data_IF_464770555897
#
_entry.id   IF_464770555897
#
_cell.length_a   1.000
_cell.length_b   1.000
_cell.length_c   1.000
_cell.angle_alpha   90.00
_cell.angle_beta   90.00
_cell.angle_gamma   90.00
#
_symmetry.space_group_name_H-M   'P 1'
#
loop_
_entity.id
_entity.type
_entity.pdbx_description
1 polymer ?
#
# COMPACT_ATOMS: atom_id res chain seq x y z
N UNK A 1 -11.32 -1.32 8.98
CA UNK A 1 -12.56 -1.14 8.42
C UNK A 1 -13.39 -2.51 8.88
N UNK A 2 -14.97 -2.66 9.05
CA UNK A 2 -15.07 -3.52 9.38
C UNK A 2 -17.12 -3.37 8.78
N UNK A 3 -17.54 -4.84 8.69
CA UNK A 3 -18.85 -5.03 8.36
C UNK A 3 -19.75 -5.50 8.59
N UNK A 4 -20.69 -4.90 9.62
CA UNK A 4 -22.08 -5.50 10.09
C UNK A 4 -22.79 -5.59 9.57
N UNK A 5 -23.81 -6.91 9.64
CA UNK A 5 -24.72 -7.60 8.66
C UNK A 5 -24.97 -8.33 9.66
N UNK A 6 -26.63 -9.09 8.86
CA UNK A 6 -26.96 -10.30 9.04
C UNK A 6 -27.00 -10.96 7.77
N UNK A 7 -26.76 -12.44 8.25
CA UNK A 7 -26.16 -13.52 7.60
C UNK A 7 -27.13 -14.83 7.94
N UNK A 8 -27.49 -15.91 6.91
CA UNK A 8 -27.84 -17.37 6.82
C UNK A 8 -27.22 -18.21 6.87
N UNK A 9 -26.30 -19.03 8.11
CA UNK A 9 -25.52 -19.45 8.87
C UNK A 9 -25.96 -20.96 9.16
N UNK A 10 -25.93 -21.90 8.43
CA UNK A 10 -26.46 -23.38 8.94
C UNK A 10 -27.88 -22.93 9.45
N UNK A 11 -28.98 -22.14 8.17
CA UNK A 11 -30.65 -22.22 8.45
C UNK A 11 -30.56 -21.40 9.38
N UNK A 12 -29.63 -20.54 10.29
CA UNK A 12 -29.94 -19.80 11.65
C UNK A 12 -29.47 -17.58 10.52
N UNK A 13 -30.56 -17.33 11.29
CA UNK A 13 -30.21 -15.80 10.64
C UNK A 13 -29.23 -15.25 12.20
N UNK A 14 -27.61 -14.92 11.95
CA UNK A 14 -26.76 -14.50 12.45
C UNK A 14 -26.51 -13.68 12.49
N UNK A 15 -26.26 -12.23 13.77
CA UNK A 15 -25.62 -10.99 13.31
C UNK A 15 -24.23 -10.91 13.65
N UNK A 16 -23.85 -10.31 12.38
CA UNK A 16 -22.09 -10.77 12.11
C UNK A 16 -21.33 -9.51 11.72
N UNK A 17 -19.97 -9.71 12.65
CA UNK A 17 -19.44 -8.59 12.09
C UNK A 17 -18.16 -9.27 11.56
N UNK A 18 -18.22 -8.68 10.48
CA UNK A 18 -16.81 -9.19 9.18
C UNK A 18 -15.50 -8.23 9.03
N UNK A 19 -14.36 -9.13 8.15
CA UNK A 19 -13.51 -7.92 8.36
C UNK A 19 -12.53 -9.00 7.18
N UNK A 20 -11.81 -7.96 6.33
CA UNK A 20 -10.57 -8.49 6.09
C UNK A 20 -9.10 -8.03 6.08
N UNK A 21 -8.76 -8.38 7.44
CA UNK A 21 -7.80 -8.06 8.06
C UNK A 21 -6.14 -7.90 7.37
N UNK A 22 -5.23 -7.22 7.86
CA UNK A 22 -4.00 -7.53 7.46
C UNK A 22 -3.39 -8.71 6.79
N UNK A 23 -3.61 -9.58 7.67
CA UNK A 23 -3.25 -11.36 7.82
C UNK A 23 -3.77 -11.99 7.08
N UNK A 24 -4.73 -11.74 6.17
CA UNK A 24 -5.36 -12.57 4.98
C UNK A 24 -6.07 -13.42 4.85
N UNK A 25 -6.93 -13.43 5.83
CA UNK A 25 -8.34 -14.23 6.29
C UNK A 25 -9.06 -13.33 6.73
N UNK A 26 -10.30 -13.63 5.86
CA UNK A 26 -11.73 -13.28 5.87
C UNK A 26 -12.13 -13.29 7.67
N UNK A 27 -12.68 -12.94 8.15
CA UNK A 27 -13.23 -13.13 9.68
C UNK A 27 -15.10 -13.62 9.91
N UNK A 28 -15.54 -14.21 10.13
CA UNK A 28 -17.18 -13.45 10.11
C UNK A 28 -17.00 -14.26 11.91
N UNK A 29 -17.63 -13.29 12.41
CA UNK A 29 -18.03 -13.12 14.01
C UNK A 29 -19.40 -13.26 14.50
N UNK A 30 -19.73 -13.46 15.28
CA UNK A 30 -21.25 -13.34 15.81
C UNK A 30 -20.83 -12.40 16.88
N UNK A 31 -21.79 -10.86 16.52
CA UNK A 31 -21.37 -9.72 17.10
C UNK A 31 -22.22 -9.58 18.24
N UNK A 32 -22.98 -10.49 18.18
CA UNK A 32 -24.05 -10.54 20.14
C UNK A 32 -23.16 -11.08 21.60
N UNK A 33 -21.99 -12.11 20.95
CA UNK A 33 -21.79 -12.38 22.13
C UNK A 33 -19.82 -12.69 21.56
N UNK A 34 -19.29 -12.64 20.27
CA UNK A 34 -18.53 -12.70 19.42
C UNK A 34 -17.44 -13.72 19.65
N UNK A 35 -18.59 -14.91 19.32
CA UNK A 35 -18.45 -16.51 18.82
C UNK A 35 -17.51 -16.23 18.11
N UNK A 36 -16.78 -17.00 17.65
CA UNK A 36 -15.48 -17.51 16.35
C UNK A 36 -16.82 -17.94 15.65
N UNK A 37 -17.08 -17.70 14.00
CA UNK A 37 -17.89 -18.28 12.97
C UNK A 37 -17.09 -19.05 12.15
N UNK A 38 -16.29 -18.26 11.34
CA UNK A 38 -15.43 -18.79 9.98
C UNK A 38 -14.07 -17.69 9.78
N UNK A 39 -13.11 -18.05 9.43
CA UNK A 39 -11.97 -17.53 9.15
C UNK A 39 -11.60 -18.38 7.81
N UNK A 40 -11.15 -18.02 6.53
CA UNK A 40 -10.58 -18.80 5.16
C UNK A 40 -9.55 -17.79 4.74
N UNK A 41 -8.93 -18.09 4.07
CA UNK A 41 -7.91 -17.07 3.62
C UNK A 41 -8.05 -16.04 1.91
N UNK A 42 -8.32 -14.87 1.97
CA UNK A 42 -8.94 -14.45 0.58
C UNK A 42 -7.62 -14.09 -0.12
N UNK A 43 -6.25 -14.61 0.11
CA UNK A 43 -5.12 -14.20 -0.47
C UNK A 43 -4.31 -15.08 -0.01
N UNK A 44 -3.16 -15.62 -0.77
CA UNK A 44 -2.19 -16.33 -0.35
C UNK A 44 -1.82 -15.76 0.71
N UNK A 45 -1.08 -16.96 1.56
CA UNK A 45 -0.69 -17.10 3.18
C UNK A 45 0.26 -18.35 3.41
N UNK A 46 1.36 -18.09 4.19
CA UNK A 46 2.07 -18.72 4.22
C UNK A 46 2.49 -18.68 5.91
N UNK A 47 2.12 -18.04 6.59
CA UNK A 47 2.32 -17.91 7.94
C UNK A 47 1.99 -18.56 8.58
N UNK A 48 0.46 -19.05 8.65
CA UNK A 48 -0.37 -19.93 8.81
C UNK A 48 -1.48 -20.64 8.03
N UNK A 49 -1.47 -22.11 8.46
CA UNK A 49 -2.29 -22.89 7.88
C UNK A 49 -4.09 -22.75 7.77
N UNK A 50 -4.38 -22.25 8.69
CA UNK A 50 -5.84 -21.87 9.02
C UNK A 50 -6.00 -21.55 10.38
N UNK A 51 -7.08 -21.32 10.88
CA UNK A 51 -7.84 -21.29 12.40
C UNK A 51 -8.25 -22.43 13.10
N UNK A 52 -8.15 -23.07 13.97
CA UNK A 52 -9.00 -23.76 15.11
C UNK A 52 -10.29 -23.33 15.26
N UNK A 53 -11.15 -24.22 15.71
CA UNK A 53 -12.55 -24.07 16.21
C UNK A 53 -12.58 -22.70 17.45
N UNK A 54 -11.49 -22.61 18.36
CA UNK A 54 -11.48 -21.28 19.05
C UNK A 54 -10.70 -19.93 18.74
N UNK A 55 -10.63 -19.86 17.01
CA UNK A 55 -10.18 -18.55 16.21
C UNK A 55 -8.52 -18.32 16.43
N UNK A 56 -8.26 -19.34 16.96
CA UNK A 56 -6.50 -19.20 17.29
C UNK A 56 -5.87 -19.69 15.72
N UNK A 57 -4.84 -19.05 15.65
CA UNK A 57 -3.91 -19.36 13.87
C UNK A 57 -3.58 -20.76 14.29
N UNK A 58 -3.31 -21.63 13.48
CA UNK A 58 -2.46 -22.25 13.00
C UNK A 58 -1.35 -22.16 12.59
N UNK A 59 -0.16 -21.93 13.24
CA UNK A 59 0.93 -20.74 12.45
C UNK A 59 1.90 -21.73 12.12
N UNK A 60 2.67 -21.48 11.27
CA UNK A 60 3.84 -22.17 10.40
C UNK A 60 5.07 -21.31 11.12
N UNK A 61 5.86 -22.06 12.12
CA UNK A 61 7.00 -21.99 12.56
C UNK A 61 8.30 -20.64 12.05
N UNK A 62 8.09 -21.39 10.60
CA UNK A 62 9.39 -21.21 10.35
C UNK A 62 9.23 -19.45 9.90
N UNK A 63 8.00 -18.48 9.72
CA UNK A 63 7.29 -17.56 9.35
C UNK A 63 7.38 -16.52 10.48
N UNK A 64 7.92 -17.43 11.41
CA UNK A 64 8.38 -16.19 12.94
C UNK A 64 10.15 -15.76 12.67
N UNK A 65 10.18 -16.35 11.33
CA UNK A 65 11.84 -15.46 10.94
C UNK A 65 13.07 -15.08 11.82
N UNK A 66 13.06 -16.24 12.48
CA UNK A 66 14.21 -15.86 14.06
C UNK A 66 15.42 -16.28 13.73
N UNK A 67 15.52 -17.20 12.95
CA UNK A 67 16.57 -17.78 12.95
C UNK A 67 17.47 -17.50 11.40
N UNK A 68 15.87 -17.88 10.34
CA UNK A 68 16.49 -17.27 8.94
C UNK A 68 15.81 -16.63 8.31
N UNK A 69 16.08 -16.30 7.08
CA UNK A 69 14.87 -15.17 6.08
C UNK A 69 13.85 -15.84 6.14
N UNK A 70 12.90 -15.29 6.09
CA UNK A 70 11.55 -15.86 5.40
C UNK A 70 10.64 -14.62 4.90
N UNK A 71 9.81 -15.36 3.58
CA UNK A 71 9.30 -14.42 2.78
C UNK A 71 7.95 -15.04 3.15
N UNK A 72 7.21 -14.06 3.63
CA UNK A 72 6.07 -13.55 4.55
C UNK A 72 5.18 -13.43 3.59
N UNK A 73 3.97 -14.16 3.47
CA UNK A 73 2.94 -13.51 2.39
C UNK A 73 1.81 -14.26 3.35
N UNK A 74 0.57 -12.62 3.40
CA UNK A 74 1.19 -11.17 3.03
C UNK A 74 1.77 -10.83 4.13
N UNK A 75 3.05 -9.82 3.33
CA UNK A 75 4.05 -9.20 4.37
C UNK A 75 3.10 -8.31 5.10
N UNK A 76 3.81 -6.77 5.30
CA UNK A 76 3.49 -6.45 6.77
C UNK A 76 2.44 -4.85 6.19
N UNK A 77 2.38 -4.87 4.88
CA UNK A 77 1.19 -4.42 4.40
C UNK A 77 -0.12 -4.92 4.38
N UNK A 78 0.19 -5.96 4.42
CA UNK A 78 -0.99 -6.91 4.55
C UNK A 78 -1.81 -7.06 2.89
N UNK A 79 -2.79 -8.31 3.39
CA UNK A 79 -3.41 -9.21 2.02
C UNK A 79 -4.71 -8.01 2.08
N UNK A 80 -5.04 -7.51 2.72
CA UNK A 80 -6.05 -5.76 2.96
C UNK A 80 -5.43 -5.23 3.64
N UNK A 81 -5.86 -3.57 3.80
CA UNK A 81 -5.48 -2.47 4.67
C UNK A 81 -6.78 -1.73 5.40
N UNK A 82 -6.25 -0.75 5.16
CA UNK A 82 -7.13 0.56 5.95
C UNK A 82 -8.64 0.84 4.70
N UNK A 83 -8.33 0.56 3.87
CA UNK A 83 -9.21 0.69 2.60
C UNK A 83 -10.60 0.33 3.14
N UNK A 84 -11.60 1.16 2.54
CA UNK A 84 -13.06 0.58 2.91
C UNK A 84 -13.39 -0.08 2.30
N UNK A 85 -14.42 -1.43 3.09
CA UNK A 85 -14.91 -2.67 1.93
C UNK A 85 -16.09 -1.93 2.29
N UNK A 86 -16.84 -2.83 0.95
CA UNK A 86 -18.57 -2.59 0.73
C UNK A 86 -19.16 -3.88 1.01
N UNK A 87 -20.68 -4.03 1.27
CA UNK A 87 -21.33 -5.40 1.22
C UNK A 87 -22.62 -4.91 0.60
N UNK A 88 -22.82 -6.12 -0.19
CA UNK A 88 -24.34 -5.88 -0.90
C UNK A 88 -25.26 -7.12 -0.56
N UNK A 89 -26.55 -6.92 0.14
CA UNK A 89 -27.26 -7.43 0.73
C UNK A 89 -27.92 -8.41 -0.58
N UNK A 90 -28.21 -8.06 -1.71
CA UNK A 90 -28.86 -8.51 -2.69
C UNK A 90 -27.89 -9.75 -3.28
N UNK A 91 -26.32 -9.47 -3.13
CA UNK A 91 -25.63 -10.49 -4.03
C UNK A 91 -25.41 -11.69 -2.89
N UNK A 92 -25.01 -11.12 -1.37
CA UNK A 92 -24.51 -11.78 -0.28
C UNK A 92 -22.94 -11.58 -0.51
N UNK A 93 -22.77 -10.67 -0.97
CA UNK A 93 -20.99 -10.28 -1.10
C UNK A 93 -20.39 -9.19 -0.87
N UNK A 94 -19.17 -9.30 0.04
CA UNK A 94 -18.58 -8.45 0.67
C UNK A 94 -17.43 -8.38 -0.83
N UNK A 95 -17.30 -6.89 -1.08
CA UNK A 95 -16.21 -6.38 -1.84
C UNK A 95 -15.28 -5.43 -1.35
N UNK A 96 -13.91 -5.81 -1.82
CA UNK A 96 -12.70 -5.11 -1.11
C UNK A 96 -11.29 -4.99 -2.09
N UNK A 97 -10.37 -3.75 -1.73
CA UNK A 97 -9.08 -4.12 -2.29
C UNK A 97 -8.50 -4.66 -1.60
N UNK A 98 -7.84 -6.00 -2.69
CA UNK A 98 -7.24 -7.12 -1.53
C UNK A 98 -5.66 -6.78 -2.32
N UNK A 99 -4.24 -7.29 -1.98
CA UNK A 99 -3.09 -6.90 -2.33
C UNK A 99 -1.73 -8.51 -2.44
N UNK A 100 -0.88 -8.57 -3.12
CA UNK A 100 0.12 -9.49 -2.93
C UNK A 100 1.10 -8.70 -2.63
N UNK A 101 1.49 -8.60 -1.40
CA UNK A 101 3.32 -7.25 -1.66
C UNK A 101 4.05 -8.05 -0.24
N UNK A 102 4.65 -9.22 -0.61
CA UNK A 102 5.67 -10.47 0.29
C UNK A 102 6.61 -9.18 0.40
N UNK A 103 7.21 -9.93 1.50
CA UNK A 103 8.34 -9.20 2.20
C UNK A 103 8.98 -10.34 3.29
N UNK A 104 10.75 -10.37 2.57
CA UNK A 104 11.22 -10.75 2.91
C UNK A 104 12.06 -10.52 4.05
N UNK A 105 11.61 -11.10 5.65
CA UNK A 105 12.02 -10.90 6.61
C UNK A 105 12.79 -11.81 7.82
N UNK A 106 14.00 -11.25 8.40
CA UNK A 106 14.78 -11.81 9.60
C UNK A 106 14.82 -11.13 10.95
N UNK A 107 15.13 -11.96 11.88
CA UNK A 107 15.55 -11.46 12.90
C UNK A 107 16.60 -10.89 13.28
N UNK A 108 16.77 -9.23 13.53
CA UNK A 108 17.67 -8.18 14.17
C UNK A 108 18.19 -8.56 15.08
N UNK A 109 19.36 -9.24 15.00
CA UNK A 109 20.23 -9.68 15.85
C UNK A 109 20.84 -8.55 17.38
N UNK A 110 21.02 -7.43 16.49
CA UNK A 110 21.05 -6.05 16.92
C UNK A 110 20.25 -5.16 17.96
N UNK A 111 19.00 -5.58 17.13
CA UNK A 111 17.66 -4.99 17.78
C UNK A 111 17.87 -4.74 19.39
N UNK A 112 17.44 -4.08 20.02
CA UNK A 112 17.00 -3.86 21.67
C UNK A 112 15.87 -2.86 21.81
N UNK A 113 15.20 -3.34 22.58
CA UNK A 113 13.99 -2.74 22.71
C UNK A 113 13.83 -1.44 23.10
N UNK A 114 13.57 -0.17 22.70
CA UNK A 114 13.18 0.49 23.60
C UNK A 114 12.39 0.65 25.28
N UNK A 115 13.27 0.87 26.14
CA UNK A 115 12.18 0.63 27.22
C UNK A 115 11.08 1.74 27.53
N UNK A 116 11.44 2.86 27.29
CA UNK A 116 11.23 4.07 27.42
C UNK A 116 10.75 5.03 26.28
N UNK A 117 10.29 5.23 25.38
CA UNK A 117 9.93 6.43 24.86
C UNK A 117 9.27 7.39 25.32
N UNK A 118 10.55 8.22 25.75
CA UNK A 118 10.62 9.39 26.36
C UNK A 118 10.14 10.36 25.44
N UNK A 119 9.20 11.35 25.98
CA UNK A 119 8.38 12.19 25.28
C UNK A 119 9.61 13.45 24.00
N UNK A 120 10.25 13.00 23.27
CA UNK A 120 10.82 14.22 22.54
C UNK A 120 12.32 13.09 22.10
N UNK A 121 12.57 11.80 22.58
CA UNK A 121 13.46 10.97 21.60
C UNK A 121 13.29 10.97 20.35
N UNK A 122 14.15 11.09 19.18
CA UNK A 122 14.10 10.85 17.67
C UNK A 122 13.48 9.33 17.86
N UNK A 123 12.58 8.89 17.31
CA UNK A 123 12.40 7.48 17.01
C UNK A 123 13.40 7.48 16.30
N UNK A 124 13.62 6.34 15.54
CA UNK A 124 15.15 5.44 14.76
C UNK A 124 14.40 5.80 13.47
N UNK A 125 15.14 6.62 12.67
CA UNK A 125 14.76 6.86 10.99
C UNK A 125 13.26 6.81 10.90
N UNK A 126 12.67 6.03 10.20
CA UNK A 126 11.27 6.24 9.96
C UNK A 126 10.59 6.10 11.09
N UNK A 127 10.75 5.63 11.90
CA UNK A 127 10.14 5.71 13.46
C UNK A 127 9.21 4.45 13.46
N UNK A 128 10.18 3.17 12.97
CA UNK A 128 9.87 1.45 13.23
C UNK A 128 10.81 1.53 14.16
N UNK A 129 10.30 0.74 15.37
CA UNK A 129 10.94 0.16 16.04
C UNK A 129 10.97 -1.74 16.08
N UNK A 130 11.64 -2.19 14.95
CA UNK A 130 10.86 -3.60 14.85
C UNK A 130 12.17 -4.53 14.78
N UNK A 131 11.96 -5.76 15.36
CA UNK A 131 12.77 -6.71 15.90
C UNK A 131 13.45 -7.50 14.67
N UNK A 132 13.04 -7.06 13.14
CA UNK A 132 13.32 -7.37 12.21
C UNK A 132 13.83 -6.38 11.13
N UNK A 133 14.47 -7.33 10.38
CA UNK A 133 15.42 -6.50 8.75
C UNK A 133 14.31 -6.82 7.92
N UNK A 134 14.06 -6.01 7.23
CA UNK A 134 13.75 -6.19 6.00
C UNK A 134 14.18 -6.31 4.60
N UNK A 135 13.81 -6.78 3.60
CA UNK A 135 14.30 -6.98 1.95
C UNK A 135 15.63 -7.75 2.39
N UNK A 136 15.85 -8.71 2.95
CA UNK A 136 17.72 -8.87 3.22
C UNK A 136 18.32 -9.97 2.00
N UNK A 137 16.74 -10.33 1.17
CA UNK A 137 17.12 -10.55 -0.59
C UNK A 137 15.10 -10.26 -1.26
N UNK A 138 15.44 -9.71 -1.92
CA UNK A 138 14.10 -9.66 -3.37
C UNK A 138 13.52 -10.97 -2.70
N UNK A 139 11.84 -10.45 -2.57
CA UNK A 139 10.93 -11.29 -2.24
C UNK A 139 10.45 -12.05 -4.29
N UNK A 140 10.22 -13.36 -4.17
CA UNK A 140 10.41 -14.12 -4.89
C UNK A 140 8.98 -13.52 -5.88
N UNK A 141 8.03 -12.97 -5.75
CA UNK A 141 6.73 -12.62 -6.10
C UNK A 141 6.70 -10.90 -6.59
N UNK A 142 6.30 -10.66 -7.63
CA UNK A 142 6.36 -9.07 -7.81
C UNK A 142 4.38 -8.89 -7.42
N UNK A 143 4.39 -7.95 -6.54
CA UNK A 143 3.69 -7.16 -5.99
C UNK A 143 2.45 -6.36 -7.11
N UNK A 144 0.42 -6.93 -6.81
CA UNK A 144 0.17 -6.55 -7.43
C UNK A 144 -0.76 -6.47 -6.60
N UNK A 145 -2.22 -5.80 -7.42
CA UNK A 145 -3.46 -5.49 -6.61
C UNK A 145 -5.03 -6.40 -7.39
N UNK A 146 -5.97 -6.29 -6.34
CA UNK A 146 -6.96 -7.14 -6.75
C UNK A 146 -8.62 -6.29 -6.29
N UNK A 147 -9.69 -6.11 -7.06
CA UNK A 147 -10.81 -5.96 -6.32
C UNK A 147 -11.29 -7.67 -6.31
N UNK A 148 -11.56 -7.84 -4.77
CA UNK A 148 -12.04 -9.36 -4.74
C UNK A 148 -13.38 -9.16 -4.41
N UNK A 149 -14.62 -9.99 -4.31
CA UNK A 149 -15.94 -10.48 -3.77
C UNK A 149 -15.47 -11.64 -3.24
N UNK A 150 -16.02 -11.44 -2.12
CA UNK A 150 -15.91 -12.77 -1.02
C UNK A 150 -17.41 -13.32 -0.66
N UNK A 151 -17.71 -14.36 -0.73
CA UNK A 151 -18.83 -14.44 -0.06
C UNK A 151 -18.42 -15.18 1.52
N UNK A 152 -19.32 -14.68 2.63
CA UNK A 152 -18.59 -14.60 3.60
C UNK A 152 -18.99 -15.82 4.48
N UNK A 153 -20.06 -16.68 4.03
CA UNK A 153 -20.87 -17.56 4.46
C UNK A 153 -20.20 -18.89 3.69
N UNK A 154 -19.59 -19.02 2.59
CA UNK A 154 -19.23 -20.03 1.71
C UNK A 154 -17.40 -20.03 1.96
N UNK A 155 -17.05 -18.80 2.69
CA UNK A 155 -15.83 -18.51 2.69
C UNK A 155 -14.70 -19.06 1.63
N UNK A 156 -15.52 -18.40 0.42
CA UNK A 156 -14.84 -18.52 -0.94
C UNK A 156 -14.68 -17.29 -1.49
N UNK A 157 -13.73 -16.94 -2.24
CA UNK A 157 -13.83 -15.84 -3.53
C UNK A 157 -14.77 -16.27 -4.47
N UNK A 158 -16.09 -15.86 -4.63
CA UNK A 158 -16.89 -15.34 -5.70
C UNK A 158 -16.41 -14.75 -7.41
N UNK A 159 -15.64 -13.83 -7.32
CA UNK A 159 -14.74 -13.47 -8.27
C UNK A 159 -14.11 -12.29 -7.92
N UNK A 160 -12.61 -12.23 -9.09
CA UNK A 160 -12.16 -11.30 -8.94
C UNK A 160 -11.61 -10.26 -10.12
N UNK A 161 -11.28 -8.96 -9.99
CA UNK A 161 -10.42 -8.22 -11.19
C UNK A 161 -9.36 -7.57 -10.74
N UNK A 162 -8.25 -7.87 -11.41
CA UNK A 162 -6.80 -7.55 -11.14
C UNK A 162 -6.54 -6.41 -11.80
N UNK A 163 -5.76 -5.79 -10.79
CA UNK A 163 -5.11 -4.54 -11.03
C UNK A 163 -3.25 -4.33 -11.59
N UNK A 164 -3.04 -3.54 -11.94
CA UNK A 164 -1.32 -3.56 -12.22
C UNK A 164 -0.81 -3.07 -11.33
N UNK A 165 -1.35 -2.47 -10.14
CA UNK A 165 -0.40 -2.18 -9.01
C UNK A 165 -1.12 -2.58 -8.13
N UNK A 166 -0.66 -2.66 -6.69
CA UNK A 166 -1.34 -3.12 -5.63
C UNK A 166 -2.00 -1.42 -4.90
N UNK A 167 -2.43 -1.19 -3.83
CA UNK A 167 -2.74 -0.08 -3.06
C UNK A 167 -3.90 0.73 -3.70
N UNK A 168 -5.02 -0.05 -4.24
CA UNK A 168 -6.10 0.47 -5.03
C UNK A 168 -7.21 0.98 -3.91
N UNK A 169 -8.31 1.90 -4.06
CA UNK A 169 -8.77 2.42 -3.30
C UNK A 169 -9.87 1.69 -2.82
N UNK A 170 -10.62 1.88 -1.61
CA UNK A 170 -11.60 1.07 -1.37
C UNK A 170 -12.98 1.51 -2.44
N UNK A 171 -14.16 0.46 -1.82
CA UNK A 171 -15.00 0.00 -2.34
C UNK A 171 -16.58 0.48 -2.38
N UNK A 172 -17.35 1.06 -2.77
CA UNK A 172 -18.86 1.03 -3.06
C UNK A 172 -19.84 0.58 -3.15
N UNK A 173 -21.09 -0.76 -3.32
CA UNK A 173 -21.61 -0.60 -3.67
C UNK A 173 -23.07 -0.48 -3.60
N UNK A 174 -23.78 -0.64 -4.38
CA UNK A 174 -25.59 -0.10 -4.93
C UNK A 174 -26.06 -1.07 -4.93
N UNK A 175 -27.72 -0.77 -4.56
CA UNK A 175 -28.36 -1.44 -4.45
C UNK A 175 -29.02 -2.13 -6.34
N UNK A 176 -28.30 -0.86 -7.11
CA UNK A 176 -28.07 -1.43 -8.59
C UNK A 176 -27.13 -2.58 -9.04
N UNK A 177 -26.92 -3.20 -8.31
CA UNK A 177 -25.57 -4.47 -8.81
C UNK A 177 -24.21 -3.60 -9.30
N UNK A 178 -24.50 -2.56 -9.09
CA UNK A 178 -22.86 -2.30 -8.88
C UNK A 178 -21.72 -2.37 -8.07
N UNK A 179 -20.55 -2.52 -8.30
CA UNK A 179 -19.63 -1.88 -7.05
C UNK A 179 -18.58 -0.73 -7.77
N UNK A 180 -18.07 0.01 -7.21
CA UNK A 180 -17.57 1.06 -7.92
C UNK A 180 -15.74 1.46 -6.97
N UNK A 181 -14.67 1.17 -7.51
CA UNK A 181 -13.47 1.19 -6.52
C UNK A 181 -12.72 2.14 -8.08
N UNK A 182 -12.01 3.10 -6.93
CA UNK A 182 -10.55 4.04 -7.28
C UNK A 182 -9.25 3.08 -7.42
N UNK A 183 -8.45 3.71 -8.43
CA UNK A 183 -7.83 2.89 -8.84
C UNK A 183 -6.04 3.67 -8.48
N UNK A 184 -4.76 2.61 -8.38
CA UNK A 184 -3.81 3.56 -8.38
C UNK A 184 -3.32 4.18 -8.83
N UNK A 185 -3.64 3.13 -10.41
CA UNK A 185 -3.41 3.26 -12.21
C UNK A 185 -4.01 4.65 -12.24
N UNK A 186 -4.83 5.51 -11.55
CA UNK A 186 -6.21 6.54 -11.93
C UNK A 186 -6.74 6.44 -12.90
N UNK A 187 -7.61 5.24 -12.59
CA UNK A 187 -9.14 4.95 -13.16
C UNK A 187 -10.20 5.03 -11.65
N UNK A 188 -11.32 5.82 -12.55
CA UNK A 188 -12.55 5.46 -11.61
C UNK A 188 -13.71 3.81 -12.44
N UNK A 189 -13.56 3.47 -11.51
CA UNK A 189 -14.69 1.81 -12.72
C UNK A 189 -15.61 2.11 -11.59
N UNK A 190 -16.46 0.98 -12.47
CA UNK A 190 -17.77 0.87 -12.05
C UNK A 190 -17.80 -0.59 -12.41
N UNK A 191 -18.05 -1.81 -11.67
CA UNK A 191 -18.22 -3.23 -12.17
C UNK A 191 -19.83 -3.68 -11.86
N UNK A 192 -19.92 -4.87 -12.50
CA UNK A 192 -21.04 -5.55 -12.63
C UNK A 192 -20.99 -6.42 -10.89
N UNK A 193 -21.87 -6.01 -10.08
CA UNK A 193 -21.64 -6.78 -8.35
C UNK A 193 -21.94 -8.42 -8.14
N UNK A 194 -22.34 -9.07 -9.67
CA UNK A 194 -22.41 -10.66 -9.72
C UNK A 194 -21.10 -11.11 -9.94
N UNK A 195 -20.44 -10.45 -11.39
CA UNK A 195 -19.73 -11.31 -12.18
C UNK A 195 -18.45 -10.67 -11.77
N UNK A 196 -18.32 -9.58 -11.42
CA UNK A 196 -16.93 -8.51 -11.92
C UNK A 196 -16.53 -8.08 -12.99
N UNK A 197 -17.42 -8.31 -13.79
CA UNK A 197 -17.56 -7.95 -15.41
C UNK A 197 -17.23 -5.99 -14.98
N UNK A 198 -16.00 -5.61 -15.83
CA UNK A 198 -16.04 -3.65 -15.87
C UNK A 198 -16.89 -3.52 -16.81
N UNK A 199 -17.87 -2.56 -15.98
CA UNK A 199 -19.19 -1.78 -17.28
C UNK A 199 -18.76 -0.48 -17.47
N UNK A 200 -17.94 0.31 -16.81
CA UNK A 200 -17.51 1.39 -16.91
C UNK A 200 -16.36 1.95 -16.54
N UNK A 201 -15.75 3.07 -17.01
CA UNK A 201 -14.62 3.71 -16.45
C UNK A 201 -14.21 5.29 -16.57
N UNK A 202 -14.04 5.65 -15.75
CA UNK A 202 -13.04 7.30 -16.13
C UNK A 202 -11.97 7.57 -15.62
N UNK A 203 -10.77 7.88 -16.49
CA UNK A 203 -9.48 9.02 -16.06
C UNK A 203 -10.03 9.59 -14.94
N UNK A 204 -8.82 9.45 -13.93
CA UNK A 204 -8.65 10.64 -13.01
C UNK A 204 -7.94 11.69 -12.91
N UNK A 205 -6.71 11.33 -13.59
CA UNK A 205 -5.58 12.38 -13.74
C UNK A 205 -4.43 12.46 -12.51
N UNK A 206 -4.93 11.33 -11.55
CA UNK A 206 -4.16 10.78 -10.30
C UNK A 206 -4.67 9.73 -10.07
N UNK A 207 -3.51 9.16 -9.41
CA UNK A 207 -4.28 7.83 -7.84
C UNK A 207 -5.36 8.25 -7.44
N UNK A 208 -6.12 6.99 -7.15
CA UNK A 208 -7.84 7.55 -6.58
C UNK A 208 -7.69 5.91 -5.57
N UNK A 209 -7.10 6.14 -4.16
CA UNK A 209 -7.00 5.64 -3.08
C UNK A 209 -8.33 5.72 -2.29
N UNK A 210 -9.16 7.16 -2.17
CA UNK A 210 -10.11 7.35 -1.23
C UNK A 210 -11.54 5.88 -1.76
N UNK A 211 -12.06 5.94 -1.20
CA UNK A 211 -13.74 4.87 -1.04
C UNK A 211 -14.22 6.34 -1.53
N UNK A 212 -15.49 5.77 -2.52
CA UNK A 212 -16.52 6.21 -3.43
C UNK A 212 -17.57 6.60 -2.43
N UNK A 213 -18.13 7.28 -2.50
CA UNK A 213 -19.77 7.64 -1.33
C UNK A 213 -21.09 7.81 -2.68
N UNK A 214 -22.04 7.82 -2.44
CA UNK A 214 -22.91 7.44 -3.04
C UNK A 214 -24.70 8.41 -2.25
N UNK A 215 -24.93 9.58 -2.72
CA UNK A 215 -26.06 9.91 -2.14
C UNK A 215 -27.24 10.75 -3.46
N UNK A 216 -28.31 11.30 -2.57
CA UNK A 216 -29.19 11.42 -3.24
C UNK A 216 -29.89 12.92 -3.23
N UNK A 217 -29.89 13.97 -3.88
CA UNK A 217 -30.38 15.14 -4.13
C UNK A 217 -31.53 15.60 -5.29
N UNK A 218 -33.00 15.65 -4.71
CA UNK A 218 -34.01 15.67 -5.36
C UNK A 218 -34.34 14.81 -6.31
N UNK A 219 -34.35 13.62 -5.63
CA UNK A 219 -34.42 12.23 -6.83
C UNK A 219 -33.52 11.54 -7.17
N UNK A 220 -32.28 12.19 -7.54
CA UNK A 220 -31.39 12.10 -8.35
C UNK A 220 -29.96 11.49 -7.55
N UNK A 221 -29.62 10.36 -7.76
CA UNK A 221 -28.30 9.71 -7.39
C UNK A 221 -27.02 9.94 -8.15
N UNK A 222 -26.26 10.63 -7.14
CA UNK A 222 -24.55 11.11 -7.46
C UNK A 222 -23.25 9.73 -7.06
N UNK A 223 -22.77 9.72 -7.67
CA UNK A 223 -21.72 8.94 -6.70
C UNK A 223 -20.38 9.88 -6.95
N UNK A 224 -19.64 10.47 -5.48
CA UNK A 224 -18.46 10.86 -5.61
C UNK A 224 -17.33 10.65 -5.26
N UNK A 225 -16.12 11.17 -5.03
CA UNK A 225 -14.94 10.22 -4.89
C UNK A 225 -14.08 10.90 -4.73
N UNK A 226 -12.95 11.25 -4.06
CA UNK A 226 -11.83 12.03 -3.83
C UNK A 226 -10.48 11.77 -4.80
N UNK A 227 -10.20 12.21 -5.66
CA UNK A 227 -9.24 11.67 -6.50
C UNK A 227 -7.73 12.25 -5.98
N UNK A 228 -6.70 11.43 -5.63
CA UNK A 228 -5.80 12.09 -5.04
C UNK A 228 -4.38 10.92 -4.51
N UNK A 229 -3.15 10.78 -4.89
CA UNK A 229 -2.47 9.75 -4.11
C UNK A 229 -2.52 10.31 -2.76
N UNK A 230 -2.67 9.25 -1.88
CA UNK A 230 -2.89 9.03 -0.34
C UNK A 230 -2.23 7.69 0.05
N UNK A 231 -1.71 7.77 1.33
CA UNK A 231 -1.20 6.16 2.41
C UNK A 231 -0.02 6.22 1.68
N UNK A 232 0.77 5.19 2.02
CA UNK A 232 2.21 5.19 2.10
C UNK A 232 2.75 4.90 0.27
N UNK A 233 1.94 4.18 0.22
CA UNK A 233 2.25 3.71 -1.59
C UNK A 233 2.24 5.26 -2.56
N UNK A 234 1.35 5.78 -2.16
CA UNK A 234 1.27 7.52 -2.99
C UNK A 234 2.97 8.13 -2.19
N UNK A 235 3.50 8.28 -1.71
CA UNK A 235 4.37 9.07 -1.22
C UNK A 235 5.51 8.54 -2.32
N UNK A 236 5.91 7.34 -2.40
CA UNK A 236 7.39 7.15 -3.43
C UNK A 236 6.82 5.98 -4.69
N UNK A 237 5.63 5.34 -4.41
CA UNK A 237 5.82 4.63 -5.65
C UNK A 237 3.54 4.80 -6.35
N UNK A 238 4.27 6.00 -7.77
CA UNK A 238 3.32 6.27 -8.77
C UNK A 238 2.93 5.00 -9.38
N UNK A 239 1.86 4.98 -9.42
CA UNK A 239 1.09 3.45 -10.48
C UNK A 239 1.31 4.07 -11.65
N UNK A 240 0.71 5.50 -12.18
CA UNK A 240 0.21 6.35 -13.23
C UNK A 240 1.39 7.85 -13.43
N UNK A 241 1.50 7.76 -14.61
CA UNK A 241 2.32 9.23 -15.33
C UNK A 241 1.56 10.37 -15.27
N UNK A 242 0.18 10.21 -14.34
CA UNK A 242 -0.74 11.58 -14.30
C UNK A 242 -0.37 12.90 -13.07
N UNK A 243 -0.03 13.32 -13.14
CA UNK A 243 0.12 14.34 -12.08
C UNK A 243 -1.27 15.15 -11.87
N UNK A 244 -2.29 14.90 -11.70
CA UNK A 244 -3.42 16.63 -11.53
C UNK A 244 -3.28 16.76 -9.79
N UNK A 245 -3.42 17.83 -8.96
CA UNK A 245 -4.13 18.18 -7.98
C UNK A 245 -5.29 17.16 -7.63
N UNK A 246 -5.08 17.07 -6.44
CA UNK A 246 -6.05 16.58 -6.00
C UNK A 246 -7.69 17.00 -5.85
N UNK A 247 -8.43 16.21 -6.21
CA UNK A 247 -10.15 16.74 -7.02
C UNK A 247 -10.79 15.58 -6.23
N UNK A 248 -12.18 16.53 -6.24
CA UNK A 248 -13.36 15.98 -5.72
C UNK A 248 -14.20 15.82 -7.40
N UNK A 249 -14.65 14.81 -7.88
CA UNK A 249 -15.05 14.65 -8.75
C UNK A 249 -16.55 14.45 -8.78
N UNK A 250 -17.65 14.26 -8.89
CA UNK A 250 -19.27 13.84 -8.53
C UNK A 250 -19.86 13.67 -10.10
N UNK A 251 -20.25 12.33 -10.19
CA UNK A 251 -20.88 11.74 -11.36
C UNK A 251 -22.30 11.39 -11.08
N UNK A 252 -23.28 11.60 -12.23
CA UNK A 252 -24.42 11.14 -12.10
C UNK A 252 -24.78 10.23 -13.61
N UNK A 253 -26.03 9.58 -13.33
CA UNK A 253 -26.18 9.12 -14.50
C UNK A 253 -26.44 9.54 -15.88
N UNK A 254 -26.17 9.35 -17.02
CA UNK A 254 -25.90 9.96 -18.02
C UNK A 254 -25.50 11.91 -18.11
N UNK A 255 -25.04 12.26 -17.54
CA UNK A 255 -23.57 13.28 -17.25
C UNK A 255 -23.12 13.47 -18.10
N UNK A 256 -23.26 14.77 -18.27
CA UNK A 256 -22.45 14.95 -20.09
C UNK A 256 -21.25 15.87 -20.09
N UNK A 257 -20.82 16.11 -18.51
CA UNK A 257 -19.38 17.13 -18.44
C UNK A 257 -18.52 16.53 -18.92
N UNK A 258 -17.68 16.63 -19.64
CA UNK A 258 -16.12 16.35 -20.01
C UNK A 258 -14.93 16.34 -18.78
N UNK A 259 -14.39 15.73 -18.93
CA UNK A 259 -12.98 15.61 -18.09
C UNK A 259 -12.36 16.86 -17.95
N UNK A 260 -11.87 17.09 -17.26
CA UNK A 260 -10.61 18.14 -17.52
C UNK A 260 -9.30 17.84 -18.17
N UNK A 261 -8.55 18.85 -18.96
CA UNK A 261 -7.38 17.69 -19.23
C UNK A 261 -6.60 17.49 -18.02
N UNK A 262 -5.43 16.56 -18.28
CA UNK A 262 -4.35 16.05 -17.17
C UNK A 262 -3.44 16.03 -17.25
N UNK A 263 -2.63 16.72 -16.06
CA UNK A 263 -1.05 16.93 -16.42
C UNK A 263 -0.21 15.56 -15.92
N UNK A 264 0.39 15.67 -17.54
CA UNK A 264 1.36 14.66 -17.38
C UNK A 264 2.62 14.63 -16.50
N UNK A 265 2.80 14.03 -15.99
CA UNK A 265 4.12 13.93 -14.37
C UNK A 265 5.39 13.58 -15.66
N UNK A 266 6.57 14.23 -15.63
CA UNK A 266 7.49 14.12 -16.26
C UNK A 266 8.66 13.81 -15.29
N UNK A 267 9.19 12.58 -15.45
CA UNK A 267 10.34 12.32 -14.83
C UNK A 267 11.81 13.11 -15.25
N UNK A 268 12.87 13.19 -14.34
CA UNK A 268 13.82 14.09 -14.99
C UNK A 268 14.44 12.77 -15.25
N UNK A 269 15.81 13.02 -15.62
CA UNK A 269 16.82 11.82 -16.65
C UNK A 269 17.22 11.17 -15.18
N UNK A 270 17.78 9.56 -14.71
CA UNK A 270 18.72 9.49 -13.47
C UNK A 270 19.79 10.31 -13.11
N UNK A 271 20.02 10.44 -12.19
CA UNK A 271 21.38 11.15 -11.61
C UNK A 271 22.11 10.83 -11.88
N UNK A 272 23.09 11.56 -12.73
CA UNK A 272 24.71 11.11 -13.30
C UNK A 272 25.64 12.01 -12.90
N UNK A 273 26.92 11.61 -12.69
CA UNK A 273 28.37 11.99 -12.53
C UNK A 273 28.40 12.66 -10.94
N UNK A 274 27.57 12.23 -10.21
CA UNK A 274 28.33 12.54 -8.84
C UNK A 274 29.66 11.83 -8.40
N UNK A 275 30.34 12.30 -8.21
CA UNK A 275 31.34 11.45 -7.38
C UNK A 275 31.12 11.20 -6.18
N UNK A 276 31.52 9.21 -6.26
CA UNK A 276 31.53 8.42 -5.28
C UNK A 276 32.11 7.65 -4.99
N UNK A 277 32.37 7.03 -4.01
CA UNK A 277 33.26 6.08 -3.42
C UNK A 277 32.42 4.60 -3.87
N UNK A 278 32.93 3.55 -4.83
CA UNK A 278 32.14 2.43 -4.67
C UNK A 278 32.00 1.75 -3.81
N UNK A 279 33.21 1.39 -2.91
CA UNK A 279 33.05 0.43 -1.52
C UNK A 279 31.62 0.68 -0.04
N UNK A 280 31.42 2.08 -0.56
CA UNK A 280 30.56 2.96 0.18
C UNK A 280 28.89 2.20 -0.14
N UNK A 281 29.02 1.10 -1.17
CA UNK A 281 27.27 1.41 -1.62
C UNK A 281 26.93 0.22 -0.81
N UNK A 282 27.84 -0.83 -0.22
CA UNK A 282 26.87 -2.04 0.38
C UNK A 282 26.57 -1.56 1.80
N UNK A 283 27.19 -0.14 2.86
CA UNK A 283 26.74 0.40 3.90
C UNK A 283 25.73 1.30 3.66
N UNK A 284 25.54 1.87 2.30
CA UNK A 284 25.24 3.24 1.78
C UNK A 284 23.98 2.53 1.66
N UNK A 285 23.45 1.09 1.54
CA UNK A 285 22.19 0.78 0.87
C UNK A 285 21.58 0.66 2.24
N UNK A 286 22.52 -0.05 3.63
CA UNK A 286 21.39 -0.10 4.31
C UNK A 286 21.03 0.88 5.58
N UNK A 287 21.98 1.93 5.18
CA UNK A 287 21.57 3.56 5.80
C UNK A 287 20.43 3.98 5.00
N UNK A 288 20.39 3.45 3.67
CA UNK A 288 19.17 4.34 2.74
C UNK A 288 18.06 3.47 3.23
N UNK A 289 17.87 2.48 2.91
CA UNK A 289 16.56 1.42 3.55
C UNK A 289 16.26 1.74 4.93
N UNK A 290 17.45 2.01 6.00
CA UNK A 290 16.92 2.46 7.46
C UNK A 290 15.87 3.71 7.65
N UNK A 291 16.68 4.77 6.51
CA UNK A 291 16.19 5.94 6.40
C UNK A 291 15.49 6.72 5.87
N UNK A 292 15.42 6.43 4.07
CA UNK A 292 15.18 6.71 3.25
C UNK A 292 13.77 6.28 2.56
N UNK A 293 14.06 4.80 2.11
CA UNK A 293 13.48 4.34 1.31
C UNK A 293 11.92 4.55 1.51
N UNK A 294 11.37 4.07 2.23
CA UNK A 294 9.82 4.23 2.36
C UNK A 294 9.42 5.79 2.25
N UNK A 295 10.18 6.61 2.48
CA UNK A 295 9.15 8.16 1.70
C UNK A 295 9.98 8.62 0.37
N UNK A 296 10.97 7.67 0.08
CA UNK A 296 11.77 8.19 -1.28
C UNK A 296 12.14 7.00 -2.44
N UNK A 297 11.44 6.30 -1.71
CA UNK A 297 11.63 4.79 -2.59
C UNK A 297 12.92 4.37 -3.21
N UNK A 298 13.12 2.93 -3.82
CA UNK A 298 14.41 2.91 -4.33
C UNK A 298 14.88 3.83 -5.38
N UNK A 299 16.00 4.13 -5.39
CA UNK A 299 16.92 5.25 -5.93
C UNK A 299 16.16 4.82 -7.53
N UNK A 300 15.80 5.39 -8.83
CA UNK A 300 15.56 5.16 -10.01
C UNK A 300 14.71 4.15 -10.61
N UNK A 301 14.43 3.44 -9.36
CA UNK A 301 13.42 2.16 -9.34
C UNK A 301 11.81 2.36 -9.57
N UNK A 302 11.58 2.90 -8.27
CA UNK A 302 9.91 3.63 -8.38
C UNK A 302 10.45 5.09 -9.02
N UNK A 303 9.15 5.36 -9.17
CA UNK A 303 8.86 7.13 -10.30
C UNK A 303 8.59 7.88 -9.44
N UNK A 304 8.59 7.32 -7.81
CA UNK A 304 8.21 8.96 -6.78
C UNK A 304 6.98 8.75 -6.85
N UNK A 305 6.24 9.83 -6.03
CA UNK A 305 4.88 10.06 -5.74
C UNK A 305 5.06 11.38 -5.49
N UNK A 306 4.18 11.44 -3.90
CA UNK A 306 3.98 13.21 -3.76
C UNK A 306 5.80 13.42 -3.00
N UNK A 307 6.58 12.43 -2.54
CA UNK A 307 7.81 12.73 -2.06
C UNK A 307 8.78 12.40 -3.02
N UNK A 308 9.70 12.90 -3.70
CA UNK A 308 10.58 13.11 -4.95
C UNK A 308 11.43 11.24 -4.78
N UNK A 309 11.59 10.52 -5.81
CA UNK A 309 12.52 9.92 -5.96
C UNK A 309 13.91 10.32 -5.68
N UNK A 310 14.86 10.25 -5.32
CA UNK A 310 16.49 10.35 -5.08
C UNK A 310 17.12 10.09 -6.59
N UNK A 311 16.53 9.12 -6.96
CA UNK A 311 17.46 8.80 -8.38
C UNK A 311 16.94 9.60 -9.63
N UNK A 312 16.17 10.48 -9.33
CA UNK A 312 15.54 11.30 -10.29
C UNK A 312 16.02 12.79 -9.76
N UNK A 313 16.95 13.00 -8.83
CA UNK A 313 16.74 14.67 -8.60
C UNK A 313 18.36 15.11 -9.51
N UNK A 314 18.49 16.09 -9.96
CA UNK A 314 19.08 17.04 -9.84
C UNK A 314 20.71 16.11 -9.04
N UNK A 315 22.19 16.57 -10.12
CA UNK A 315 23.11 15.82 -10.06
C UNK A 315 22.97 17.00 -8.03
N UNK A 316 23.18 18.90 -8.72
CA UNK A 316 23.61 19.52 -7.41
C UNK A 316 22.78 19.39 -5.80
N UNK A 317 21.60 18.58 -6.36
CA UNK A 317 20.67 17.85 -4.88
C UNK A 317 21.65 16.94 -4.50
N UNK A 318 21.79 15.72 -4.72
CA UNK A 318 23.02 14.55 -4.25
C UNK A 318 24.07 15.28 -3.82
N UNK A 319 25.15 16.36 -4.85
CA UNK A 319 26.14 16.15 -4.47
C UNK A 319 25.86 17.39 -2.83
N UNK A 320 25.42 17.79 -2.54
CA UNK A 320 24.66 18.53 -1.17
C UNK A 320 24.06 17.81 -0.37
N UNK A 321 23.86 16.73 -0.01
CA UNK A 321 22.68 16.32 0.43
C UNK A 321 22.35 16.09 1.92
N UNK A 322 23.97 16.34 2.58
CA UNK A 322 23.95 16.79 3.84
C UNK A 322 23.11 18.41 4.36
N UNK A 323 23.05 19.34 3.30
CA UNK A 323 22.26 20.58 3.24
C UNK A 323 20.36 20.07 3.76
N UNK A 324 20.16 19.04 3.38
CA UNK A 324 18.95 18.82 3.27
C UNK A 324 18.46 17.80 4.56
N UNK A 325 19.92 17.04 4.91
CA UNK A 325 19.79 16.40 5.55
C UNK A 325 19.83 16.67 7.12
N UNK A 326 20.56 17.87 7.40
CA UNK A 326 20.76 18.48 8.65
C UNK A 326 20.25 20.11 8.89
N UNK A 327 19.11 19.56 9.70
CA UNK A 327 18.62 21.11 9.77
C UNK A 327 18.03 21.91 8.33
N UNK A 328 17.85 20.95 7.36
CA UNK A 328 17.68 21.32 6.02
C UNK A 328 16.00 22.15 5.90
N UNK A 329 15.54 21.93 4.86
CA UNK A 329 14.53 23.63 4.66
C UNK A 329 13.65 22.53 4.40
N UNK A 330 13.29 21.37 4.60
CA UNK A 330 12.09 20.73 4.38
C UNK A 330 11.85 19.67 5.85
N UNK A 331 12.33 20.38 7.24
CA UNK A 331 11.94 19.80 8.09
C UNK A 331 10.37 20.45 8.54
N UNK A 332 10.30 21.72 8.49
CA UNK A 332 8.88 22.34 8.37
C UNK A 332 7.67 21.58 7.63
N UNK A 333 8.05 20.99 6.56
CA UNK A 333 7.32 19.56 5.41
C UNK A 333 7.36 18.17 5.99
N UNK A 334 8.22 17.98 7.03
CA UNK A 334 7.94 16.40 7.33
C UNK A 334 9.19 15.42 7.30
N UNK A 335 9.84 16.08 6.40
CA UNK A 335 10.98 15.41 6.56
C UNK A 335 12.27 15.51 7.94
N UNK A 336 12.41 14.20 8.08
CA UNK A 336 13.15 13.92 9.70
C UNK A 336 14.36 14.93 9.20
N UNK A 337 15.20 15.64 10.35
CA UNK A 337 16.30 16.42 10.76
C UNK A 337 17.29 14.76 11.28
N UNK A 338 18.16 14.81 10.43
CA UNK A 338 19.37 13.95 10.31
C UNK A 338 20.58 14.08 11.57
N UNK A 339 21.00 15.31 11.77
CA UNK A 339 21.56 16.04 12.62
C UNK A 339 22.22 15.44 13.34
N UNK A 340 21.10 14.12 14.54
CA UNK A 340 21.70 13.81 15.95
C UNK A 340 22.18 12.26 15.25
N UNK A 341 21.54 11.72 14.03
CA UNK A 341 21.14 10.16 13.74
C UNK A 341 22.31 9.75 12.51
N UNK A 342 22.85 10.93 11.58
CA UNK A 342 23.61 10.10 10.72
C UNK A 342 24.89 11.56 10.66
N UNK A 343 25.91 10.61 10.66
CA UNK A 343 27.25 11.62 10.35
C UNK A 343 27.81 11.72 8.90
N UNK A 344 28.48 12.78 7.95
CA UNK A 344 28.72 13.36 7.52
C UNK A 344 29.45 11.95 6.44
N UNK A 345 30.17 10.80 6.93
CA UNK A 345 30.86 10.17 6.34
C UNK A 345 29.41 8.79 5.97
N UNK A 346 27.98 8.81 6.87
CA UNK A 346 27.07 8.24 6.57
C UNK A 346 26.15 8.99 5.30
N UNK A 347 26.51 10.29 4.99
CA UNK A 347 25.90 10.86 4.01
C UNK A 347 26.23 10.63 2.67
N UNK A 348 27.66 11.03 2.56
CA UNK A 348 28.96 10.18 1.21
C UNK A 348 28.34 8.69 1.15
N UNK A 349 28.28 7.59 2.04
CA UNK A 349 27.85 6.30 1.84
C UNK A 349 26.07 6.13 1.21
N UNK A 350 25.63 7.09 1.82
CA UNK A 350 23.89 7.50 0.94
C UNK A 350 24.62 7.86 -0.47
N UNK A 351 24.65 9.14 -0.62
CA UNK A 351 25.08 9.27 -2.23
C UNK A 351 25.90 8.22 -2.84
N UNK A 352 26.29 7.32 -2.25
CA UNK A 352 27.24 6.05 -3.03
C UNK A 352 26.48 5.19 -3.41
N UNK A 353 24.99 4.81 -2.68
CA UNK A 353 23.97 4.02 -2.85
C UNK A 353 23.39 4.62 -3.47
N UNK A 354 22.78 5.75 -3.90
CA UNK A 354 21.45 6.45 -4.85
C UNK A 354 22.51 6.84 -6.18
N UNK A 355 23.84 7.19 -6.39
CA UNK A 355 24.58 7.16 -7.79
C UNK A 355 24.77 6.33 -8.18
N UNK A 356 25.22 5.09 -7.67
CA UNK A 356 25.58 3.47 -7.88
C UNK A 356 24.15 3.00 -8.38
N UNK A 357 22.73 3.25 -7.54
CA UNK A 357 21.86 2.57 -8.46
C UNK A 357 21.62 3.10 -9.93
N UNK A 358 21.19 4.29 -10.02
CA UNK A 358 21.09 4.83 -10.89
C UNK A 358 22.04 4.68 -12.32
N UNK A 359 23.08 4.62 -11.67
CA UNK A 359 24.41 3.79 -12.82
C UNK A 359 24.19 2.03 -13.24
N UNK A 360 23.97 1.58 -12.33
CA UNK A 360 23.72 0.36 -12.57
C UNK A 360 22.30 -0.24 -13.33
N UNK A 361 21.21 0.91 -13.34
CA UNK A 361 20.33 1.01 -13.96
C UNK A 361 19.84 1.63 -15.58
N UNK A 362 21.01 2.35 -15.26
CA UNK A 362 20.88 3.43 -16.60
C UNK A 362 21.20 2.13 -17.98
N UNK A 363 20.47 2.46 -19.45
CA UNK A 363 20.48 1.87 -20.09
C UNK A 363 21.91 2.03 -20.70
N UNK A 364 23.00 0.69 -21.28
CA UNK A 364 23.81 1.36 -21.73
C UNK A 364 23.23 1.68 -22.93
N UNK A 365 24.16 2.73 -23.30
CA UNK A 365 23.72 3.39 -24.77
C UNK A 365 24.56 2.09 -25.47
N UNK A 366 23.98 1.87 -26.55
CA UNK A 366 24.21 1.22 -27.77
C UNK A 366 25.22 1.58 -28.34
#
# INVERSE_FOLDING_TARGET
DMILSELMIDGERRKVIMQAPKNGFFFVLDRTNGEFISADNYVDVNWATGYDSNGRPIEVPEARSMDEPFDIIPGPFGGHNWHSMSFNHQTGLAYFPSQHIPITMVEDPSWESIESNEPGQPMSGIGWNTAFQFNVAPPSSKPFGRLTAWDPVTQQEAWRYEHVSPWNGGTLTTAGDLVFQGTADARFMAFNARTGDPLWESPMGTGVIAAPITYEVDGTQYVSIAAGWGGVFGKSQRASDLKTAGTVYTFVLNGDAEMPEFTQYQLNSLVSGVEYNPDFIGEGTALYVSNCVFCHGVPGVDKGGNIPNLGYSKKSVIENLDAFLFHGPFVSSGMPDFTETLSKTDVEKIKAFIQGTADAIRPKSQ
#
